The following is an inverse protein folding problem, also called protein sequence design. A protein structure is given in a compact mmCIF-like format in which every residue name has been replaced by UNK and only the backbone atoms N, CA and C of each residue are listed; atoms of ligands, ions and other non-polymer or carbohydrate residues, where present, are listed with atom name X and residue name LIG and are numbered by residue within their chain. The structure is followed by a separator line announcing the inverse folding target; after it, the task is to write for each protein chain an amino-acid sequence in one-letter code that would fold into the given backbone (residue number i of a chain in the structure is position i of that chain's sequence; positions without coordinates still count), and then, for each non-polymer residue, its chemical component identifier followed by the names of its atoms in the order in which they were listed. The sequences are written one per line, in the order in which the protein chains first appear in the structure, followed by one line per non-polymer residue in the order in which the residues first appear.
data_IF_273411963753
#
_entry.id   IF_273411963753
#
_cell.length_a   1.000
_cell.length_b   1.000
_cell.length_c   1.000
_cell.angle_alpha   90.00
_cell.angle_beta   90.00
_cell.angle_gamma   90.00
#
_symmetry.space_group_name_H-M   'P 1'
#
loop_
_entity.id
_entity.type
_entity.pdbx_description
1 polymer ?
#
# COMPACT_ATOMS: atom_id res chain seq x y z
N UNK A 1 24.62 28.82 15.26
CA UNK A 1 23.11 28.37 15.98
C UNK A 1 23.48 26.63 14.96
N UNK A 2 22.77 25.89 16.31
CA UNK A 2 23.18 24.11 15.96
C UNK A 2 22.05 24.37 15.28
N UNK A 3 21.62 23.67 13.95
CA UNK A 3 20.47 23.25 13.43
C UNK A 3 19.30 22.89 14.54
N UNK A 4 18.42 22.78 14.69
CA UNK A 4 17.07 22.29 15.48
C UNK A 4 16.81 20.68 14.91
N UNK A 5 17.30 19.76 15.76
CA UNK A 5 16.35 18.17 14.82
C UNK A 5 15.14 17.89 15.26
N UNK A 6 14.84 17.92 14.17
CA UNK A 6 13.15 17.43 14.05
C UNK A 6 12.77 16.44 13.57
N UNK A 7 11.88 15.77 14.21
CA UNK A 7 11.13 14.30 14.03
C UNK A 7 9.47 14.90 14.02
N UNK A 8 9.15 14.29 12.99
CA UNK A 8 7.72 14.30 12.45
C UNK A 8 6.92 12.91 11.93
N UNK A 9 6.11 12.08 12.40
CA UNK A 9 5.50 10.93 12.35
C UNK A 9 3.62 11.16 11.70
N UNK A 10 3.45 10.69 10.74
CA UNK A 10 2.21 10.15 10.33
C UNK A 10 2.10 8.44 10.19
N UNK A 11 0.52 8.29 10.16
CA UNK A 11 0.15 6.76 9.86
C UNK A 11 -1.26 6.86 8.87
N UNK A 12 -1.80 6.48 8.21
CA UNK A 12 -2.51 5.87 7.63
C UNK A 12 -2.98 4.88 6.95
N UNK A 13 -4.23 4.36 6.72
CA UNK A 13 -4.45 3.26 6.18
C UNK A 13 -4.37 3.34 5.12
N UNK A 14 -3.72 1.98 4.57
CA UNK A 14 -3.58 2.11 2.92
C UNK A 14 -4.70 0.68 2.36
N UNK A 15 -5.64 -0.09 3.45
CA UNK A 15 -6.40 -1.21 3.16
C UNK A 15 -7.38 -1.30 1.48
N UNK A 16 -7.43 -1.80 0.39
CA UNK A 16 -7.81 -1.50 -0.59
C UNK A 16 -9.33 -1.54 0.18
N UNK A 17 -10.39 -0.92 -0.68
CA UNK A 17 -11.55 -1.32 -0.96
C UNK A 17 -11.93 -2.84 -1.07
N UNK A 18 -13.15 -3.99 -0.52
CA UNK A 18 -13.37 -4.81 -0.95
C UNK A 18 -14.64 -4.54 -2.00
N UNK A 19 -14.61 -4.86 -2.77
CA UNK A 19 -15.88 -4.15 -3.89
C UNK A 19 -16.93 -5.80 -4.08
N UNK A 20 -16.69 -6.95 -4.40
CA UNK A 20 -17.50 -8.29 -4.30
C UNK A 20 -17.16 -9.40 -2.82
N UNK A 21 -18.17 -9.81 -2.85
CA UNK A 21 -17.95 -10.84 -1.85
C UNK A 21 -17.95 -12.19 -2.50
N UNK A 22 -17.36 -13.02 -1.68
CA UNK A 22 -17.03 -14.32 -2.21
C UNK A 22 -17.00 -15.42 -1.00
N UNK A 23 -17.55 -16.66 -1.10
CA UNK A 23 -17.63 -17.66 -0.51
C UNK A 23 -16.87 -19.34 -0.97
N UNK A 24 -15.83 -19.28 0.19
CA UNK A 24 -14.98 -20.16 -0.41
C UNK A 24 -15.48 -21.57 0.17
N UNK A 25 -15.95 -22.42 -0.57
CA UNK A 25 -17.11 -23.37 -0.66
C UNK A 25 -16.28 -24.65 -0.39
N UNK A 26 -14.98 -25.01 -1.00
CA UNK A 26 -14.58 -26.31 -0.67
C UNK A 26 -13.28 -25.42 0.09
N UNK A 27 -12.99 -24.33 1.02
CA UNK A 27 -12.12 -24.18 1.89
C UNK A 27 -10.49 -24.71 1.45
N UNK A 28 -10.23 -24.37 0.23
CA UNK A 28 -8.77 -24.24 -0.22
C UNK A 28 -8.50 -22.93 -0.30
N UNK A 29 -9.06 -21.78 0.04
CA UNK A 29 -8.25 -20.56 -0.14
C UNK A 29 -8.42 -20.27 -1.39
N UNK A 30 -8.56 -20.26 -2.57
CA UNK A 30 -8.68 -20.26 -3.60
C UNK A 30 -10.43 -19.65 -4.44
N UNK A 31 -9.73 -18.68 -4.83
CA UNK A 31 -11.56 -18.49 -5.56
C UNK A 31 -11.47 -18.84 -6.76
N UNK A 32 -12.20 -20.37 -7.41
CA UNK A 32 -12.77 -20.87 -8.40
C UNK A 32 -14.46 -20.29 -8.80
N UNK A 33 -14.76 -19.97 -10.06
CA UNK A 33 -16.52 -19.43 -10.01
C UNK A 33 -16.77 -20.61 -10.48
N UNK A 34 -16.31 -22.03 -10.78
CA UNK A 34 -17.00 -23.06 -10.86
C UNK A 34 -17.42 -23.98 -9.83
N UNK A 35 -16.96 -23.45 -8.68
CA UNK A 35 -17.03 -23.97 -7.41
C UNK A 35 -17.59 -22.84 -6.10
N UNK A 36 -17.10 -21.89 -5.98
CA UNK A 36 -17.21 -20.65 -5.18
C UNK A 36 -18.51 -20.02 -5.72
N UNK A 37 -19.03 -19.19 -4.81
CA UNK A 37 -20.06 -18.20 -4.87
C UNK A 37 -19.46 -17.23 -4.57
N UNK A 38 -20.23 -16.04 -5.42
CA UNK A 38 -19.26 -14.80 -5.33
C UNK A 38 -20.84 -14.15 -5.66
N UNK A 39 -20.44 -12.59 -5.18
CA UNK A 39 -22.05 -11.95 -5.91
C UNK A 39 -21.36 -10.31 -6.03
N UNK A 40 -21.60 -10.18 -7.46
CA UNK A 40 -21.44 -9.13 -8.30
C UNK A 40 -22.66 -7.90 -7.45
N UNK A 41 -21.11 -6.91 -6.64
CA UNK A 41 -22.06 -5.82 -5.83
C UNK A 41 -22.46 -4.80 -6.63
N UNK A 42 -21.44 -4.52 -7.52
CA UNK A 42 -21.82 -3.28 -8.57
C UNK A 42 -22.19 -3.50 -10.06
N UNK A 43 -22.35 -4.78 -10.16
CA UNK A 43 -23.45 -4.98 -11.47
C UNK A 43 -22.78 -5.09 -12.72
N UNK A 44 -21.80 -5.33 -12.39
CA UNK A 44 -20.95 -5.13 -13.77
C UNK A 44 -20.53 -6.52 -14.50
N UNK A 45 -20.97 -7.79 -14.07
CA UNK A 45 -20.69 -9.30 -14.61
C UNK A 45 -19.35 -9.60 -14.60
N UNK A 46 -18.35 -8.94 -13.48
CA UNK A 46 -17.16 -9.59 -13.43
C UNK A 46 -17.05 -9.43 -12.09
N UNK A 47 -16.10 -10.38 -11.46
CA UNK A 47 -15.70 -10.69 -9.86
C UNK A 47 -14.50 -9.88 -9.86
N UNK A 48 -14.97 -8.82 -9.20
CA UNK A 48 -13.43 -7.64 -8.89
C UNK A 48 -13.12 -7.97 -7.14
N UNK A 49 -11.86 -8.95 -7.83
CA UNK A 49 -10.99 -9.21 -6.36
C UNK A 49 -10.34 -8.45 -5.93
N UNK A 50 -9.71 -8.29 -4.65
CA UNK A 50 -8.78 -7.83 -4.01
C UNK A 50 -7.66 -9.52 -3.72
N UNK A 51 -6.93 -9.58 -5.00
CA UNK A 51 -6.13 -10.46 -4.88
C UNK A 51 -4.53 -10.07 -4.18
N UNK A 52 -5.11 -11.57 -3.48
CA UNK A 52 -3.80 -11.55 -2.04
C UNK A 52 -2.15 -12.12 -2.75
N UNK A 53 -1.10 -11.41 -1.96
CA UNK A 53 0.14 -11.75 -2.42
C UNK A 53 1.14 -12.64 -1.26
N UNK A 54 0.88 -13.37 -1.52
CA UNK A 54 3.08 -14.15 -0.70
C UNK A 54 2.42 -15.52 -0.99
N UNK A 55 1.75 -16.40 -1.34
CA UNK A 55 1.60 -18.04 -1.37
C UNK A 55 0.88 -18.25 -2.57
N UNK A 56 0.01 -18.60 -3.15
CA UNK A 56 -0.44 -19.58 -4.55
C UNK A 56 -1.47 -18.70 -4.92
N UNK A 57 -1.44 -18.59 -6.21
CA UNK A 57 -2.26 -18.01 -6.96
C UNK A 57 -4.19 -17.84 -6.62
N UNK A 58 -4.71 -16.54 -6.89
CA UNK A 58 -6.46 -17.49 -6.94
C UNK A 58 -6.51 -16.61 -5.25
N UNK A 59 -5.62 -16.69 -4.61
CA UNK A 59 -6.58 -16.01 -3.05
C UNK A 59 -7.13 -14.39 -3.42
N UNK A 60 -8.09 -14.74 -3.45
CA UNK A 60 -8.97 -13.46 -3.59
C UNK A 60 -8.94 -13.26 -1.67
N UNK A 61 -9.08 -11.78 -1.70
CA UNK A 61 -9.72 -11.33 -0.25
C UNK A 61 -10.95 -11.19 0.13
N UNK A 62 -11.36 -12.33 1.45
CA UNK A 62 -12.63 -12.84 1.91
C UNK A 62 -13.06 -11.19 2.76
N UNK A 63 -12.31 -10.57 3.44
CA UNK A 63 -12.79 -9.92 4.35
C UNK A 63 -11.24 -8.72 4.92
N UNK A 64 -12.04 -7.74 5.53
CA UNK A 64 -10.49 -7.07 6.39
C UNK A 64 -10.41 -7.01 8.07
N UNK A 65 -9.83 -8.45 8.46
CA UNK A 65 -9.14 -8.15 9.96
C UNK A 65 -8.90 -7.18 10.41
N UNK A 66 -7.90 -6.88 9.85
CA UNK A 66 -6.72 -5.68 10.68
C UNK A 66 -6.73 -4.62 9.30
N UNK A 67 -6.30 -3.38 9.22
CA UNK A 67 -6.27 -2.34 8.42
C UNK A 67 -4.76 -2.71 8.21
N UNK A 68 -4.43 -2.42 6.70
CA UNK A 68 -3.25 -2.49 6.32
C UNK A 68 -2.29 -0.88 6.38
N UNK A 69 -1.37 -0.82 6.98
CA UNK A 69 -1.03 0.85 7.38
C UNK A 69 0.00 1.03 6.70
N UNK A 70 0.32 2.68 5.68
CA UNK A 70 1.53 3.08 5.57
C UNK A 70 2.07 4.14 7.25
N UNK A 71 3.12 3.91 7.58
CA UNK A 71 3.62 4.99 8.77
C UNK A 71 4.87 5.67 8.08
N UNK A 72 4.97 6.73 8.33
CA UNK A 72 5.51 7.73 7.99
C UNK A 72 6.25 8.34 8.72
N UNK A 73 7.92 8.55 8.70
CA UNK A 73 8.67 9.74 9.16
C UNK A 73 9.26 10.50 8.69
N UNK A 74 9.24 11.67 8.78
CA UNK A 74 10.01 12.37 8.40
C UNK A 74 11.14 13.06 9.15
N UNK A 75 12.51 12.92 9.21
CA UNK A 75 14.02 13.56 9.80
C UNK A 75 13.93 14.74 9.04
N UNK A 76 14.48 16.01 9.79
CA UNK A 76 14.95 17.12 9.53
C UNK A 76 16.21 17.76 10.07
N UNK A 77 17.55 17.74 10.08
CA UNK A 77 18.12 17.96 10.79
C UNK A 77 18.99 20.01 10.37
N UNK A 78 17.66 20.37 9.95
CA UNK A 78 18.08 21.75 9.36
C UNK A 78 18.92 22.04 8.28
N UNK A 79 19.67 20.98 7.73
CA UNK A 79 20.14 20.71 6.39
C UNK A 79 19.85 19.71 5.46
N UNK A 80 19.19 18.81 6.28
CA UNK A 80 18.56 17.80 5.10
C UNK A 80 17.72 17.41 5.96
N UNK A 81 16.48 17.08 4.93
CA UNK A 81 14.89 16.35 5.41
C UNK A 81 15.04 15.16 4.09
N UNK A 82 14.40 13.81 5.32
CA UNK A 82 14.28 12.88 4.25
C UNK A 82 12.78 12.23 5.05
N UNK A 83 12.03 11.63 4.05
CA UNK A 83 10.79 10.70 4.29
C UNK A 83 11.24 9.43 4.44
N UNK A 84 10.33 8.57 5.40
CA UNK A 84 10.96 7.26 5.41
C UNK A 84 9.22 6.45 5.65
N UNK A 85 8.93 5.64 4.54
CA UNK A 85 7.58 5.49 4.80
C UNK A 85 7.90 4.33 4.45
N UNK A 86 7.00 3.33 5.87
CA UNK A 86 6.68 1.70 5.98
C UNK A 86 5.55 1.48 5.65
N UNK A 87 5.11 0.64 4.87
CA UNK A 87 3.88 0.17 4.23
C UNK A 87 3.81 -1.02 4.28
N UNK A 88 2.64 -1.55 4.59
CA UNK A 88 2.33 -3.43 5.04
C UNK A 88 1.55 -3.79 3.25
N UNK A 89 2.51 -4.11 2.91
CA UNK A 89 2.75 -4.72 1.40
C UNK A 89 3.81 -5.76 1.64
N UNK A 90 3.49 -6.48 0.12
CA UNK A 90 4.22 -7.48 -0.14
C UNK A 90 5.84 -6.99 -0.70
N UNK A 91 6.03 -5.87 -1.07
CA UNK A 91 7.01 -5.41 -1.78
C UNK A 91 6.71 -4.37 -3.23
N UNK A 92 6.87 -3.11 -3.08
CA UNK A 92 6.82 -2.08 -4.31
C UNK A 92 8.10 -2.37 -5.43
N UNK A 93 7.42 -2.29 -6.61
CA UNK A 93 8.39 -1.88 -7.72
C UNK A 93 9.00 -0.91 -7.88
N UNK A 94 10.41 -0.54 -8.28
CA UNK A 94 11.37 0.12 -8.11
C UNK A 94 10.60 1.24 -9.06
N UNK A 95 9.62 1.48 -10.19
CA UNK A 95 8.87 2.49 -11.20
C UNK A 95 7.99 2.70 -10.04
N UNK A 96 7.05 2.15 -9.41
CA UNK A 96 6.27 2.58 -8.67
C UNK A 96 6.76 3.35 -7.45
N UNK A 97 7.94 3.43 -6.92
CA UNK A 97 8.71 4.18 -5.73
C UNK A 97 9.54 5.37 -6.56
N UNK A 98 9.18 5.67 -7.78
CA UNK A 98 10.35 6.31 -8.45
C UNK A 98 8.87 7.28 -9.06
N UNK A 99 7.73 7.09 -9.24
CA UNK A 99 6.29 7.91 -9.52
C UNK A 99 6.24 8.94 -8.21
N UNK A 100 6.15 8.14 -7.21
CA UNK A 100 6.07 8.59 -5.66
C UNK A 100 6.78 9.89 -5.44
N UNK A 101 8.23 9.44 -5.85
CA UNK A 101 9.21 10.55 -5.43
C UNK A 101 9.18 11.77 -6.60
N UNK A 102 8.55 11.33 -7.81
CA UNK A 102 8.24 12.32 -8.59
C UNK A 102 7.22 13.28 -8.52
N UNK A 103 6.05 12.29 -8.02
CA UNK A 103 4.77 13.19 -7.36
C UNK A 103 4.81 13.75 -6.43
N UNK A 104 5.77 14.00 -5.57
CA UNK A 104 5.98 14.91 -4.22
C UNK A 104 6.46 16.02 -4.35
N UNK A 105 5.66 17.78 -3.84
CA UNK A 105 5.90 18.42 -4.14
C UNK A 105 7.71 19.21 -3.75
N UNK A 106 8.36 19.94 -4.62
CA UNK A 106 9.69 20.13 -4.57
C UNK A 106 9.18 21.03 -2.90
N UNK A 107 8.59 22.01 -3.13
CA UNK A 107 8.28 22.62 -1.96
C UNK A 107 8.56 22.36 -1.09
N UNK A 108 8.00 20.78 -0.32
CA UNK A 108 8.22 20.12 0.96
C UNK A 108 9.77 20.00 1.55
N UNK A 109 10.96 20.58 0.61
CA UNK A 109 12.12 20.55 0.59
C UNK A 109 12.56 18.39 1.23
N UNK A 110 12.13 17.90 0.29
CA UNK A 110 12.50 16.63 1.01
C UNK A 110 14.00 16.41 0.07
N UNK A 111 14.86 16.19 0.61
CA UNK A 111 16.46 15.64 0.06
C UNK A 111 16.37 13.95 -0.52
N UNK A 112 15.68 13.54 0.42
CA UNK A 112 15.31 11.86 -0.38
C UNK A 112 13.91 11.65 0.43
N UNK A 113 13.32 10.42 -0.38
CA UNK A 113 12.42 9.38 -0.15
C UNK A 113 12.87 8.07 0.36
N UNK A 114 12.67 7.32 1.29
CA UNK A 114 12.77 5.93 1.28
C UNK A 114 11.00 5.11 1.08
N UNK A 115 10.72 4.77 0.37
CA UNK A 115 10.32 3.37 1.15
C UNK A 115 9.73 1.69 1.07
N UNK A 116 9.35 1.64 1.82
CA UNK A 116 9.80 0.07 2.02
C UNK A 116 8.73 -0.55 2.27
N UNK A 117 8.91 -2.02 2.23
CA UNK A 117 7.68 -2.64 2.90
C UNK A 117 7.89 -3.88 3.67
N UNK A 118 6.98 -3.73 4.76
CA UNK A 118 6.96 -4.72 5.87
C UNK A 118 7.15 -6.14 5.23
N UNK A 119 6.63 -6.93 3.81
CA UNK A 119 6.74 -7.67 3.50
C UNK A 119 5.40 -8.68 3.86
N UNK A 120 4.23 -8.07 4.15
CA UNK A 120 3.02 -8.99 4.35
C UNK A 120 2.64 -9.42 3.43
N UNK A 121 1.96 -10.35 3.97
CA UNK A 121 1.52 -11.35 3.17
C UNK A 121 0.16 -11.82 3.33
N UNK A 122 -0.60 -10.75 3.42
CA UNK A 122 -2.32 -10.81 3.42
C UNK A 122 -2.06 -9.22 3.45
N UNK A 123 -1.98 -8.70 2.42
CA UNK A 123 -2.31 -7.71 1.53
C UNK A 123 -2.15 -7.99 -0.04
N UNK A 124 -2.88 -6.87 -0.57
CA UNK A 124 -2.96 -6.62 -1.78
C UNK A 124 -1.46 -7.05 -3.21
N UNK A 125 -2.24 -7.79 -3.96
CA UNK A 125 -0.94 -7.84 -4.77
C UNK A 125 -0.26 -6.65 -5.78
N UNK A 126 0.61 -6.15 -5.54
CA UNK A 126 1.17 -4.90 -5.59
C UNK A 126 2.73 -5.11 -7.05
N UNK A 127 2.82 -6.24 -7.09
CA UNK A 127 4.23 -6.61 -7.88
C UNK A 127 3.69 -7.23 -9.31
N UNK A 128 2.43 -7.74 -9.75
CA UNK A 128 1.73 -8.65 -10.35
C UNK A 128 2.12 -10.34 -10.23
N UNK A 129 3.00 -10.79 -9.42
CA UNK A 129 3.33 -12.27 -9.33
C UNK A 129 1.58 -13.26 -9.15
N UNK A 130 0.94 -12.55 -8.16
CA UNK A 130 -0.72 -13.14 -7.91
C UNK A 130 -1.70 -12.61 -8.33
N UNK A 131 -2.43 -13.48 -8.70
CA UNK A 131 -3.86 -13.19 -9.09
C UNK A 131 -4.54 -14.51 -9.65
N UNK A 132 -5.71 -13.92 -10.62
CA UNK A 132 -6.71 -15.13 -11.21
C UNK A 132 -6.16 -16.40 -11.51
N UNK A 133 -4.81 -16.40 -11.98
CA UNK A 133 -4.07 -17.27 -12.95
C UNK A 133 -2.41 -16.77 -12.92
N UNK A 134 -1.46 -17.85 -12.99
CA UNK A 134 0.02 -17.66 -13.35
C UNK A 134 0.29 -17.02 -14.76
N UNK A 135 -0.70 -16.34 -15.80
CA UNK A 135 -0.72 -15.14 -16.87
C UNK A 135 -0.97 -14.23 -16.12
N UNK A 136 -1.83 -14.11 -15.10
CA UNK A 136 -2.71 -12.54 -15.31
C UNK A 136 -2.50 -11.75 -13.90
N UNK A 137 -2.23 -11.13 -13.65
CA UNK A 137 -1.11 -10.13 -12.95
C UNK A 137 -2.96 -9.42 -11.86
N UNK A 138 -2.89 -9.69 -10.43
CA UNK A 138 -3.79 -9.51 -9.40
C UNK A 138 -3.22 -7.67 -9.30
N UNK A 139 -2.36 -6.99 -9.70
CA UNK A 139 -2.39 -5.79 -9.74
C UNK A 139 -3.51 -4.94 -9.83
N UNK A 140 -4.88 -4.22 -9.04
CA UNK A 140 -5.51 -3.12 -9.48
C UNK A 140 -4.26 -2.09 -9.32
N UNK A 141 -4.87 -1.50 -10.67
CA UNK A 141 -4.16 -0.22 -11.32
C UNK A 141 -4.62 1.38 -10.09
N UNK A 142 -5.99 1.07 -9.80
CA UNK A 142 -6.60 2.05 -9.21
C UNK A 142 -6.22 2.02 -7.71
N UNK A 143 -6.00 1.16 -7.05
CA UNK A 143 -5.58 1.07 -5.47
C UNK A 143 -4.24 1.63 -6.02
N UNK A 144 -3.29 0.80 -6.65
CA UNK A 144 -1.96 1.46 -6.83
C UNK A 144 -1.99 2.85 -6.90
N UNK A 145 -2.89 3.54 -7.91
CA UNK A 145 -3.00 5.17 -8.06
C UNK A 145 -3.42 5.91 -6.51
N UNK A 146 -4.11 5.17 -5.79
CA UNK A 146 -4.75 5.38 -4.23
C UNK A 146 -3.26 5.12 -3.35
N UNK A 147 -2.59 4.29 -3.43
CA UNK A 147 -1.58 4.17 -2.61
C UNK A 147 -0.42 5.03 -2.23
N UNK A 148 -0.28 5.05 -3.75
CA UNK A 148 0.98 6.60 -4.37
C UNK A 148 0.36 8.09 -3.44
N UNK A 149 -0.94 8.23 -3.74
CA UNK A 149 -1.52 9.35 -3.39
C UNK A 149 -1.35 9.41 -1.04
N UNK A 150 -1.62 7.87 -0.82
CA UNK A 150 -1.83 7.87 0.75
C UNK A 150 -0.86 8.32 0.83
N UNK A 151 0.65 7.40 -0.01
CA UNK A 151 1.47 7.85 0.32
C UNK A 151 2.44 9.40 0.82
N UNK A 152 2.19 9.83 -0.25
CA UNK A 152 2.19 11.31 -0.56
C UNK A 152 1.29 11.83 0.59
N UNK A 153 0.24 12.17 0.95
CA UNK A 153 -0.16 12.44 1.94
C UNK A 153 0.41 12.09 3.12
N UNK A 154 0.57 10.98 3.35
CA UNK A 154 1.37 10.39 4.65
C UNK A 154 2.52 11.58 5.37
N UNK A 155 2.98 11.52 3.89
CA UNK A 155 4.54 12.54 3.74
C UNK A 155 4.52 13.81 4.34
N UNK A 156 3.42 14.83 3.91
CA UNK A 156 2.79 16.00 4.31
C UNK A 156 2.34 15.67 5.65
N UNK A 157 1.99 15.02 5.60
CA UNK A 157 1.17 14.97 7.47
C UNK A 157 2.70 14.86 8.62
N UNK A 158 3.21 14.16 7.97
CA UNK A 158 4.47 13.69 8.72
C UNK A 158 5.16 15.33 9.03
N UNK A 159 5.68 15.90 8.08
CA UNK A 159 6.30 16.95 7.87
C UNK A 159 5.41 18.14 8.54
N UNK A 160 3.76 18.48 8.65
CA UNK A 160 3.24 19.26 9.47
C UNK A 160 3.22 19.01 10.90
N UNK A 161 3.73 17.61 11.36
CA UNK A 161 3.78 17.31 12.65
C UNK A 161 5.22 17.25 13.26
N UNK A 162 6.13 18.05 12.13
CA UNK A 162 7.69 17.94 12.98
C UNK A 162 7.64 19.09 14.06
N UNK A 163 8.44 18.21 15.03
CA UNK A 163 8.74 18.86 16.03
C UNK A 163 9.93 18.70 16.99
N UNK A 164 10.88 19.47 17.35
CA UNK A 164 12.20 19.25 17.93
C UNK A 164 12.11 17.97 18.68
N UNK A 165 12.79 17.79 18.41
CA UNK A 165 13.67 15.85 19.22
C UNK A 165 15.37 16.16 19.47
N UNK A 166 15.70 15.03 20.57
CA UNK A 166 16.78 14.76 20.64
C UNK A 166 17.10 13.69 20.57
N UNK A 167 18.69 12.87 19.76
CA UNK A 167 19.16 11.89 19.09
C UNK A 167 20.45 11.38 20.14
#
# INVERSE_FOLDING_TARGET
HANEFKVGFAELPITPELIDEWEDINNDAQFDSDIDRWTDVNGNNEFDAVWMAGFQNKRAAQGVKDHLMAVTAVIDDGQTRIGIISADTIGLMRKFVLNVREDVPAEWGLDYIMVHATHNHEGPDTQGLWGPSFLKSGVDDFYMEQLKRDFISSLKMAIDNLEPAEM
#
